data_IF_708311911018
#
_entry.id   IF_708311911018
#
_cell.length_a   1.000
_cell.length_b   1.000
_cell.length_c   1.000
_cell.angle_alpha   90.00
_cell.angle_beta   90.00
_cell.angle_gamma   90.00
#
_symmetry.space_group_name_H-M   'P 1'
#
loop_
_entity.id
_entity.type
_entity.pdbx_description
1 polymer ?
#
# COMPACT_ATOMS: atom_id res chain seq x y z
N UNK A 1 22.65 -24.59 -33.68
CA UNK A 1 23.01 -23.24 -32.77
C UNK A 1 23.92 -23.54 -31.65
N UNK A 2 25.02 -22.52 -31.37
CA UNK A 2 26.14 -22.43 -31.10
C UNK A 2 25.93 -22.47 -29.23
N UNK A 3 26.30 -23.41 -28.04
CA UNK A 3 26.06 -23.16 -27.03
C UNK A 3 26.37 -22.05 -26.55
N UNK A 4 27.23 -21.32 -27.17
CA UNK A 4 27.34 -19.35 -26.50
C UNK A 4 26.50 -18.96 -26.96
N UNK A 5 25.64 -18.83 -28.56
CA UNK A 5 24.65 -17.70 -28.91
C UNK A 5 23.46 -18.16 -27.66
N UNK A 6 23.22 -19.16 -27.55
CA UNK A 6 21.86 -20.00 -26.61
C UNK A 6 22.29 -18.76 -25.52
N UNK A 7 23.50 -18.86 -24.49
CA UNK A 7 23.78 -18.83 -23.47
C UNK A 7 23.62 -17.33 -23.79
N UNK A 8 23.97 -16.54 -24.81
CA UNK A 8 23.85 -14.96 -25.10
C UNK A 8 22.79 -14.45 -24.79
N UNK A 9 21.71 -15.63 -25.60
CA UNK A 9 20.03 -14.91 -26.41
C UNK A 9 19.75 -14.98 -24.28
N UNK A 10 19.86 -15.87 -23.61
CA UNK A 10 19.24 -16.32 -22.32
C UNK A 10 19.43 -14.99 -21.57
N UNK A 11 20.98 -14.56 -21.88
CA UNK A 11 21.55 -13.51 -20.70
C UNK A 11 20.98 -12.18 -21.52
N UNK A 12 21.12 -11.91 -22.43
CA UNK A 12 20.04 -10.65 -23.19
C UNK A 12 18.35 -10.65 -22.88
N UNK A 13 17.61 -11.92 -22.94
CA UNK A 13 16.55 -11.75 -22.41
C UNK A 13 16.33 -11.39 -20.77
N UNK A 14 17.08 -11.88 -20.12
CA UNK A 14 17.25 -11.73 -18.72
C UNK A 14 17.63 -10.11 -18.33
N UNK A 15 18.59 -9.62 -18.89
CA UNK A 15 18.74 -8.49 -18.64
C UNK A 15 17.89 -7.29 -19.43
N UNK A 16 17.35 -7.85 -20.62
CA UNK A 16 16.11 -6.62 -20.95
C UNK A 16 14.82 -6.64 -20.02
N UNK A 17 14.36 -7.89 -19.46
CA UNK A 17 13.49 -8.09 -18.52
C UNK A 17 14.07 -7.30 -17.32
N UNK A 18 15.11 -7.34 -16.71
CA UNK A 18 15.68 -6.42 -15.13
C UNK A 18 15.51 -4.96 -15.91
N UNK A 19 16.54 -4.55 -16.82
CA UNK A 19 15.98 -3.33 -17.17
C UNK A 19 14.89 -2.96 -17.49
N UNK A 20 13.41 -2.98 -18.13
CA UNK A 20 12.32 -2.66 -17.98
C UNK A 20 11.64 -2.75 -16.57
N UNK A 21 12.00 -4.06 -16.18
CA UNK A 21 11.48 -3.86 -14.93
C UNK A 21 11.95 -2.63 -13.70
N UNK A 22 12.96 -2.43 -13.74
CA UNK A 22 13.67 -1.28 -12.58
C UNK A 22 13.08 -0.09 -13.47
N UNK A 23 13.04 0.23 -14.87
CA UNK A 23 12.34 0.89 -15.22
C UNK A 23 11.21 1.60 -15.55
N UNK A 24 10.35 0.96 -15.58
CA UNK A 24 8.91 0.87 -15.04
C UNK A 24 8.43 1.12 -13.49
N UNK A 25 9.09 0.64 -12.69
CA UNK A 25 9.31 0.61 -11.33
C UNK A 25 9.49 2.48 -11.15
N UNK A 26 10.79 3.10 -11.56
CA UNK A 26 11.42 3.90 -11.85
C UNK A 26 10.04 4.96 -12.28
N UNK A 27 9.93 5.00 -13.29
CA UNK A 27 8.83 6.15 -14.29
C UNK A 27 7.32 5.97 -13.53
N UNK A 28 6.94 4.97 -13.27
CA UNK A 28 5.22 4.78 -12.63
C UNK A 28 5.76 5.45 -11.11
N UNK A 29 5.74 6.60 -10.24
CA UNK A 29 5.39 7.14 -9.46
C UNK A 29 4.57 6.40 -8.40
N UNK A 30 4.98 5.59 -7.25
CA UNK A 30 4.35 4.85 -6.13
C UNK A 30 3.25 6.08 -5.46
N UNK A 31 2.13 6.39 -5.98
CA UNK A 31 1.62 7.50 -4.72
C UNK A 31 1.08 7.13 -3.62
N UNK A 32 1.31 7.80 -2.14
CA UNK A 32 0.66 7.31 -0.95
C UNK A 32 -0.65 7.93 -0.75
N UNK A 33 -1.95 7.36 -0.39
CA UNK A 33 -2.94 7.79 0.16
C UNK A 33 -2.39 7.50 1.31
N UNK A 34 -3.30 8.53 2.15
CA UNK A 34 -3.79 8.68 3.60
C UNK A 34 -5.17 8.64 3.91
N UNK A 35 -5.45 8.39 5.06
CA UNK A 35 -7.19 7.90 5.29
C UNK A 35 -7.13 8.10 7.32
N UNK A 36 -7.53 8.96 8.05
CA UNK A 36 -7.85 9.12 9.26
C UNK A 36 -9.52 8.20 9.75
N UNK A 37 -8.95 7.51 10.94
CA UNK A 37 -10.14 6.83 11.19
C UNK A 37 -10.63 7.17 12.73
N UNK A 38 -11.72 7.69 12.89
CA UNK A 38 -12.03 8.02 14.57
C UNK A 38 -12.37 6.41 15.22
N UNK A 39 -12.07 6.02 16.10
CA UNK A 39 -12.74 4.67 16.57
C UNK A 39 -13.68 5.29 18.19
N UNK A 40 -14.37 5.48 18.09
CA UNK A 40 -15.12 5.42 19.46
C UNK A 40 -15.66 3.87 20.28
N UNK A 41 -14.77 4.07 21.73
CA UNK A 41 -15.45 3.32 22.47
C UNK A 41 -17.23 3.04 23.07
N UNK A 42 -17.96 2.20 22.77
CA UNK A 42 -18.81 2.13 23.11
C UNK A 42 -19.37 1.38 24.37
N UNK A 43 -20.23 2.14 24.99
CA UNK A 43 -20.27 1.87 26.39
C UNK A 43 -19.82 0.09 27.03
N UNK A 44 -20.25 -0.33 26.02
CA UNK A 44 -20.05 -2.09 26.53
C UNK A 44 -17.89 -2.21 25.95
N UNK A 45 -17.74 -0.92 25.76
CA UNK A 45 -16.16 -1.17 25.83
C UNK A 45 -15.67 -1.93 24.45
N UNK A 46 -16.76 -1.87 23.71
CA UNK A 46 -16.58 -2.24 22.31
C UNK A 46 -16.06 -1.58 21.33
N UNK A 47 -14.94 -1.97 20.62
CA UNK A 47 -14.96 -0.64 19.34
C UNK A 47 -16.19 -0.90 18.29
N UNK A 48 -16.61 0.66 17.86
CA UNK A 48 -17.62 0.00 16.85
C UNK A 48 -17.28 0.53 15.43
N UNK A 49 -17.13 0.07 14.64
CA UNK A 49 -16.27 -0.07 13.30
C UNK A 49 -16.62 -0.53 12.09
N UNK A 50 -17.57 -0.66 11.73
CA UNK A 50 -18.27 -1.71 10.61
C UNK A 50 -17.00 -0.99 9.46
N UNK A 51 -16.56 0.23 9.14
CA UNK A 51 -16.05 0.37 8.32
C UNK A 51 -14.36 -0.16 8.46
N UNK A 52 -14.14 -1.30 8.90
CA UNK A 52 -12.50 -1.78 9.37
C UNK A 52 -11.83 -3.04 8.66
N UNK A 53 -13.21 -4.25 8.36
CA UNK A 53 -13.11 -4.78 7.25
C UNK A 53 -12.42 -4.53 6.10
N UNK A 54 -13.08 -3.65 5.72
CA UNK A 54 -13.06 -3.06 4.14
C UNK A 54 -11.88 -2.15 3.83
N UNK A 55 -10.68 -1.80 4.88
CA UNK A 55 -9.79 -1.54 4.72
C UNK A 55 -8.44 -2.61 4.45
N UNK A 56 -8.93 -3.43 5.47
CA UNK A 56 -8.15 -5.23 5.24
C UNK A 56 -7.84 -5.10 3.60
N UNK A 57 -9.13 -5.45 2.52
CA UNK A 57 -9.28 -5.97 1.75
C UNK A 57 -8.67 -4.69 0.58
N UNK A 58 -8.72 -3.61 0.66
CA UNK A 58 -8.23 -2.19 -0.15
C UNK A 58 -6.86 -1.96 0.13
N UNK A 59 -5.79 -3.03 1.22
CA UNK A 59 -4.34 -2.50 1.06
C UNK A 59 -4.00 -1.62 1.82
N UNK A 60 -4.93 -1.06 2.87
CA UNK A 60 -4.67 -0.19 4.00
C UNK A 60 -4.23 -0.21 5.20
N UNK A 61 -2.83 -0.02 5.45
CA UNK A 61 -1.95 0.01 6.33
C UNK A 61 -2.29 0.77 7.60
N UNK A 62 -2.44 0.20 9.10
CA UNK A 62 -2.18 1.11 9.91
C UNK A 62 -0.74 1.46 10.24
N UNK A 63 -0.31 2.88 10.41
CA UNK A 63 0.49 3.58 10.52
C UNK A 63 0.64 4.27 12.10
N UNK A 64 -0.48 4.38 12.38
CA UNK A 64 -0.16 4.82 14.20
C UNK A 64 -1.72 5.41 14.46
N UNK A 65 -1.49 4.74 15.84
CA UNK A 65 -2.65 4.85 16.53
C UNK A 65 -2.71 6.11 17.80
N UNK A 66 -3.60 6.88 17.66
CA UNK A 66 -3.36 8.09 19.15
C UNK A 66 -4.38 8.52 19.55
N UNK A 67 -5.04 8.44 21.04
CA UNK A 67 -5.88 8.85 22.00
C UNK A 67 -5.89 10.10 21.71
N UNK A 68 -7.48 10.52 21.26
CA UNK A 68 -7.84 12.18 20.78
C UNK A 68 -7.31 12.73 22.86
N UNK A 69 -7.19 13.93 22.51
CA UNK A 69 -6.65 14.66 23.49
C UNK A 69 -7.95 15.75 23.88
N UNK A 70 -8.97 15.30 23.03
CA UNK A 70 -10.18 16.16 23.61
C UNK A 70 -11.05 14.90 24.12
N UNK A 71 -10.85 13.34 24.20
CA UNK A 71 -12.64 12.58 24.57
C UNK A 71 -11.35 11.17 24.97
N UNK A 72 -10.99 11.19 26.09
CA UNK A 72 -10.33 10.04 26.68
C UNK A 72 -11.14 8.83 25.88
N UNK A 73 -11.86 8.31 25.43
CA UNK A 73 -12.64 7.16 25.12
C UNK A 73 -12.50 6.90 23.70
N UNK A 74 -11.46 7.91 22.99
CA UNK A 74 -11.88 8.04 21.29
C UNK A 74 -10.16 8.02 20.94
N UNK A 75 -9.66 6.96 19.73
CA UNK A 75 -8.75 6.82 19.07
C UNK A 75 -8.58 7.29 18.05
N UNK A 76 -8.06 7.98 17.41
CA UNK A 76 -7.64 8.14 15.73
C UNK A 76 -6.07 7.32 15.69
N UNK A 77 -6.67 6.92 14.41
CA UNK A 77 -6.18 5.60 13.26
C UNK A 77 -5.79 6.39 12.38
N UNK A 78 -3.98 6.31 12.23
CA UNK A 78 -3.88 6.68 10.94
C UNK A 78 -3.44 5.57 9.73
N UNK A 79 -4.08 5.60 8.84
CA UNK A 79 -3.49 4.67 7.92
C UNK A 79 -3.07 5.01 6.29
N UNK A 80 -2.26 4.45 5.92
CA UNK A 80 -1.58 4.88 4.75
C UNK A 80 -2.24 3.44 3.37
N UNK A 81 -1.80 3.82 2.50
CA UNK A 81 -1.79 3.10 1.11
C UNK A 81 -0.44 3.13 -0.03
N UNK A 82 -0.32 2.15 -0.88
CA UNK A 82 0.79 2.31 -2.11
C UNK A 82 -0.84 2.20 -3.31
N UNK A 83 -0.59 3.34 -4.02
CA UNK A 83 -1.60 3.44 -4.86
C UNK A 83 -0.69 3.19 -6.74
N UNK A 84 -0.62 2.18 -7.18
CA UNK A 84 -0.26 2.73 -8.69
C UNK A 84 -1.35 3.63 -9.46
N UNK A 85 -0.61 4.89 -9.92
CA UNK A 85 -1.66 5.91 -10.85
C UNK A 85 -2.94 5.79 -10.58
N UNK A 86 -3.11 6.60 -9.73
CA UNK A 86 -4.98 7.21 -9.82
C UNK A 86 -5.65 7.42 -11.48
N UNK A 87 -6.27 6.80 -11.98
CA UNK A 87 -6.56 7.58 -13.27
C UNK A 87 -7.41 8.94 -12.66
N UNK A 88 -7.32 10.00 -13.49
CA UNK A 88 -8.12 11.27 -13.24
C UNK A 88 -9.23 11.08 -13.42
N UNK A 89 -10.00 10.97 -13.19
CA UNK A 89 -12.01 11.09 -13.29
C UNK A 89 -12.14 12.72 -14.10
#
# INVERSE_FOLDING_TARGET
MSYRQLFLLILTIWSAEIVTRVLFDALIPRQMEYRTLYLEKDQDGMFKGSAFADLGDRGWQLVSAVPSPDKGEQFILFFQRQCLLKPRD
#
